data_IF_346823892389
#
_entry.id   IF_346823892389
#
_cell.length_a   1.000
_cell.length_b   1.000
_cell.length_c   1.000
_cell.angle_alpha   90.00
_cell.angle_beta   90.00
_cell.angle_gamma   90.00
#
_symmetry.space_group_name_H-M   'P 1'
#
loop_
_entity.id
_entity.type
_entity.pdbx_description
1 polymer ?
#
# COMPACT_ATOMS: atom_id res chain seq x y z
N UNK A 1 -2.14 17.17 8.00
CA UNK A 1 -1.28 16.90 7.16
C UNK A 1 -1.83 16.06 5.91
N UNK A 2 -2.63 16.64 5.42
CA UNK A 2 -3.96 15.89 4.27
C UNK A 2 -3.10 15.07 2.93
N UNK A 3 -3.53 14.21 3.10
CA UNK A 3 -3.28 13.25 1.96
C UNK A 3 -4.20 13.28 0.77
N UNK A 4 -3.40 14.28 -0.40
CA UNK A 4 -4.78 14.52 -1.79
C UNK A 4 -4.58 13.32 -2.82
N UNK A 5 -5.47 12.87 -3.69
CA UNK A 5 -5.67 12.62 -4.47
C UNK A 5 -4.78 13.40 -5.71
N UNK A 6 -3.57 12.92 -6.77
CA UNK A 6 -3.20 13.11 -7.64
C UNK A 6 -1.93 13.78 -7.12
N UNK A 7 -0.98 13.53 -5.91
CA UNK A 7 0.46 13.99 -5.41
C UNK A 7 0.84 12.24 -5.96
N UNK A 8 1.70 12.28 -6.92
CA UNK A 8 2.68 11.40 -8.10
C UNK A 8 3.71 10.75 -7.20
N UNK A 9 3.98 10.92 -5.40
CA UNK A 9 4.84 10.83 -4.73
C UNK A 9 4.35 10.04 -3.25
N UNK A 10 3.06 10.00 -2.86
CA UNK A 10 2.01 8.89 -2.03
C UNK A 10 2.95 7.80 -1.71
N UNK A 11 4.16 7.90 -0.93
CA UNK A 11 4.48 6.72 -0.54
C UNK A 11 3.97 6.28 0.85
N UNK A 12 3.76 4.99 0.55
CA UNK A 12 3.19 4.17 1.86
C UNK A 12 4.16 3.40 2.50
N UNK A 13 5.08 3.57 3.37
CA UNK A 13 6.27 3.02 4.07
C UNK A 13 5.22 1.61 5.07
N UNK A 14 5.23 0.67 4.32
CA UNK A 14 4.97 -0.16 5.22
C UNK A 14 5.39 -0.92 5.63
N UNK A 15 5.55 -0.94 7.32
CA UNK A 15 6.43 -1.74 7.87
C UNK A 15 5.80 -2.94 8.26
N UNK A 16 6.52 -4.13 7.77
CA UNK A 16 6.40 -4.98 8.14
C UNK A 16 7.27 -5.99 9.77
N UNK A 17 8.00 -5.24 9.98
CA UNK A 17 8.46 -5.32 11.21
C UNK A 17 9.36 -6.77 11.08
N UNK A 18 9.21 -7.23 10.01
CA UNK A 18 9.93 -8.32 10.04
C UNK A 18 11.23 -8.33 8.45
N UNK A 19 12.04 -8.92 8.61
CA UNK A 19 13.09 -8.72 7.90
C UNK A 19 12.71 -9.27 6.33
N UNK A 20 12.46 -9.17 5.24
CA UNK A 20 12.03 -9.29 3.87
C UNK A 20 13.09 -9.69 3.56
N UNK A 21 14.58 -10.58 4.29
CA UNK A 21 15.38 -11.49 3.40
C UNK A 21 14.16 -12.60 3.14
N UNK A 22 14.48 -12.88 1.61
CA UNK A 22 13.28 -14.32 1.55
C UNK A 22 11.83 -13.48 1.24
N UNK A 23 11.78 -12.35 0.71
CA UNK A 23 10.09 -12.10 0.21
C UNK A 23 10.49 -12.50 -1.24
N UNK A 24 9.62 -13.05 -1.82
CA UNK A 24 9.67 -13.25 -3.38
C UNK A 24 8.53 -12.22 -4.24
N UNK A 25 7.11 -12.07 -3.21
CA UNK A 25 6.39 -11.25 -3.84
C UNK A 25 5.54 -10.20 -2.82
N UNK A 26 5.77 -8.89 -3.26
CA UNK A 26 5.32 -8.03 -2.26
C UNK A 26 4.21 -7.41 -3.16
N UNK A 27 2.88 -7.70 -2.24
CA UNK A 27 1.43 -7.03 -2.96
C UNK A 27 1.10 -5.95 -2.05
N UNK A 28 0.49 -4.32 -2.15
CA UNK A 28 -0.58 -3.68 -2.01
C UNK A 28 -1.69 -4.11 -1.75
N UNK A 29 -2.36 -5.11 -1.30
CA UNK A 29 -3.61 -5.19 -1.59
C UNK A 29 -4.41 -3.69 -0.53
N UNK A 30 -5.89 -3.38 -1.40
CA UNK A 30 -6.19 -2.11 -1.15
C UNK A 30 -7.68 -2.45 -1.40
N UNK A 31 -8.71 -2.20 -0.27
CA UNK A 31 -9.96 -2.15 -0.19
C UNK A 31 -10.75 -0.91 -0.46
N UNK A 32 -11.31 -0.24 -1.04
CA UNK A 32 -11.98 0.52 -2.05
C UNK A 32 -12.87 1.28 -1.04
N UNK A 33 -13.46 2.26 -1.04
CA UNK A 33 -15.12 2.22 0.09
C UNK A 33 -16.36 1.65 -0.51
N UNK A 34 -15.83 1.29 -1.63
CA UNK A 34 -16.86 0.72 -2.27
C UNK A 34 -17.26 -0.67 -2.38
N UNK A 35 -16.08 -0.87 -1.31
CA UNK A 35 -15.82 -2.76 -1.29
C UNK A 35 -14.96 -3.48 -2.15
N UNK A 36 -14.87 -2.33 -3.61
CA UNK A 36 -13.76 -3.03 -4.50
C UNK A 36 -12.57 -3.33 -4.10
N UNK A 37 -12.27 -5.01 -4.10
CA UNK A 37 -10.65 -5.00 -3.48
C UNK A 37 -9.16 -4.93 -4.85
N UNK A 38 -8.31 -4.96 -4.53
CA UNK A 38 -7.69 -4.48 -5.68
C UNK A 38 -6.35 -5.41 -5.07
N UNK A 39 -5.34 -5.11 -5.61
CA UNK A 39 -3.54 -5.13 -5.32
C UNK A 39 -2.86 -4.98 -6.40
N UNK A 40 -1.68 -3.52 -6.22
CA UNK A 40 -1.13 -2.98 -6.32
C UNK A 40 0.71 -4.09 -6.04
N UNK A 41 1.40 -4.15 -7.38
CA UNK A 41 3.03 -4.32 -6.82
C UNK A 41 3.33 -3.23 -5.99
N UNK A 42 4.19 -3.94 -4.82
CA UNK A 42 5.10 -2.97 -3.83
C UNK A 42 6.69 -2.93 -4.77
N UNK A 43 7.43 -1.95 -4.64
CA UNK A 43 8.92 -1.52 -4.62
C UNK A 43 9.16 -1.97 -3.55
N UNK A 44 9.99 -2.83 -3.02
CA UNK A 44 11.11 -3.09 -2.18
C UNK A 44 12.25 -1.88 -1.98
N UNK A 45 12.45 -1.08 -1.13
CA UNK A 45 12.93 -0.35 -0.71
C UNK A 45 14.10 -0.50 0.52
N UNK A 46 13.87 -1.20 1.08
CA UNK A 46 14.65 -1.39 2.05
C UNK A 46 14.01 -2.92 2.76
N UNK A 47 15.32 -4.00 2.07
CA UNK A 47 14.71 -5.14 2.71
C UNK A 47 14.83 -5.50 4.00
N UNK A 48 16.22 -5.33 4.45
CA UNK A 48 16.36 -5.37 6.32
C UNK A 48 15.63 -4.82 7.15
N UNK A 49 15.33 -3.39 6.71
CA UNK A 49 14.03 -2.92 7.79
C UNK A 49 12.85 -3.37 7.23
N UNK A 50 12.50 -3.64 6.22
CA UNK A 50 11.44 -4.01 5.80
C UNK A 50 10.47 -3.11 5.59
N UNK A 51 11.29 -2.18 4.56
CA UNK A 51 10.58 -0.67 4.42
C UNK A 51 10.01 -1.29 2.41
N UNK A 52 8.68 -1.18 2.61
CA UNK A 52 7.99 -1.13 1.11
C UNK A 52 7.35 0.16 0.89
N UNK A 53 7.68 0.47 -0.07
CA UNK A 53 7.04 1.66 -1.14
C UNK A 53 6.29 1.81 -2.49
N UNK A 54 5.10 2.34 -2.61
CA UNK A 54 4.14 1.90 -3.31
C UNK A 54 4.25 3.43 -4.09
N UNK A 55 4.47 3.60 -5.06
CA UNK A 55 4.00 5.21 -5.95
C UNK A 55 2.82 4.78 -6.37
N UNK A 56 1.41 5.79 -5.77
CA UNK A 56 0.56 6.28 -6.14
C UNK A 56 0.45 6.75 -7.55
N UNK A 57 -0.12 5.60 -8.55
CA UNK A 57 -0.32 6.84 -9.96
C UNK A 57 -1.90 7.52 -10.19
N UNK A 58 -1.73 8.28 -11.14
CA UNK A 58 -3.00 9.38 -11.08
C UNK A 58 -4.04 8.04 -11.98
N UNK A 59 -5.18 8.04 -11.44
CA UNK A 59 -6.26 7.41 -11.60
C UNK A 59 -6.18 5.83 -10.65
N UNK A 60 -5.40 5.42 -9.80
CA UNK A 60 -5.32 4.01 -8.94
C UNK A 60 -6.41 4.58 -7.74
N UNK A 61 -6.03 6.47 -7.22
CA UNK A 61 -6.98 6.71 -6.62
C UNK A 61 -8.69 6.81 -7.20
N UNK A 62 -8.98 6.23 -7.83
CA UNK A 62 -10.68 6.84 -8.46
C UNK A 62 -11.35 7.33 -7.65
N UNK A 63 -11.75 6.59 -5.99
CA UNK A 63 -12.95 7.12 -5.25
C UNK A 63 -12.41 7.70 -3.97
N UNK A 64 -12.71 8.61 -3.57
CA UNK A 64 -12.95 9.33 -2.46
C UNK A 64 -13.39 8.94 -1.34
N UNK A 65 -12.91 8.37 -0.42
CA UNK A 65 -13.82 7.74 0.86
C UNK A 65 -12.24 7.42 1.61
N UNK A 66 -12.55 6.29 2.81
CA UNK A 66 -11.94 5.68 3.59
C UNK A 66 -11.62 4.28 2.69
N UNK A 67 -10.49 4.31 2.81
CA UNK A 67 -9.63 3.18 1.68
C UNK A 67 -8.59 2.07 2.99
N UNK A 68 -8.86 0.92 2.84
CA UNK A 68 -7.80 0.02 3.85
C UNK A 68 -6.99 -0.32 2.91
N UNK A 69 -5.46 -0.27 3.70
CA UNK A 69 -4.48 -0.50 2.26
C UNK A 69 -3.57 -1.45 3.40
N UNK A 70 -3.39 -2.81 3.18
CA UNK A 70 -2.62 -4.09 3.91
C UNK A 70 -1.29 -4.66 2.87
N UNK A 71 -0.49 -4.71 3.11
CA UNK A 71 0.17 -5.06 2.83
C UNK A 71 0.45 -7.00 2.66
N UNK A 72 0.98 -7.77 1.51
CA UNK A 72 0.81 -8.95 1.48
C UNK A 72 2.09 -9.65 0.68
N UNK A 73 3.06 -9.81 1.68
CA UNK A 73 3.96 -10.34 1.45
C UNK A 73 4.28 -12.06 0.92
N UNK A 74 4.66 -12.36 -0.26
CA UNK A 74 5.07 -13.79 0.10
C UNK A 74 6.69 -14.19 -0.08
N UNK A 75 6.91 -14.87 0.82
CA UNK A 75 8.43 -15.25 0.84
C UNK A 75 8.59 -16.53 -0.28
N UNK A 76 9.95 -16.99 -0.46
CA UNK A 76 10.53 -18.07 -1.05
C UNK A 76 9.88 -19.51 -0.97
N UNK A 77 9.67 -19.65 0.42
CA UNK A 77 9.41 -20.51 0.79
C UNK A 77 7.76 -20.57 1.18
N UNK A 78 6.81 -20.07 0.29
CA UNK A 78 5.41 -19.92 -0.07
C UNK A 78 4.22 -19.42 1.23
N UNK A 79 5.38 -18.83 2.19
CA UNK A 79 4.42 -18.92 3.57
C UNK A 79 4.54 -17.23 3.02
N UNK A 80 3.23 -16.92 3.68
CA UNK A 80 2.89 -15.25 3.33
C UNK A 80 2.65 -14.77 4.87
N UNK A 81 2.87 -13.29 4.88
CA UNK A 81 2.71 -12.58 6.18
C UNK A 81 2.09 -11.27 5.45
N UNK A 82 0.35 -11.23 6.02
CA UNK A 82 -0.14 -10.10 6.20
C UNK A 82 0.74 -8.87 6.96
N UNK A 83 0.97 -7.49 6.17
CA UNK A 83 1.66 -6.19 7.07
C UNK A 83 0.04 -5.97 7.58
N UNK A 84 0.14 -4.99 8.69
CA UNK A 84 -1.15 -4.05 9.50
C UNK A 84 -1.75 -3.45 8.50
N UNK A 85 -3.16 -3.59 8.64
CA UNK A 85 -4.48 -3.36 7.74
C UNK A 85 -3.85 -1.32 7.82
N UNK A 86 -4.18 -0.49 7.29
CA UNK A 86 -3.90 0.87 7.55
C UNK A 86 -5.01 1.26 6.73
N UNK A 87 -5.78 2.49 7.36
CA UNK A 87 -6.83 2.66 7.03
C UNK A 87 -6.44 4.63 6.80
N UNK A 88 -6.77 4.89 5.23
CA UNK A 88 -6.42 6.04 5.02
C UNK A 88 -7.48 6.55 4.38
N UNK A 89 -7.75 7.72 4.55
CA UNK A 89 -9.13 8.79 3.93
C UNK A 89 -8.30 9.41 3.02
N UNK A 90 -9.02 8.79 1.50
CA UNK A 90 -8.43 9.72 0.44
C UNK A 90 -9.72 10.85 0.07
N UNK A 91 -9.56 11.93 0.20
CA UNK A 91 -10.08 13.54 -0.20
C UNK A 91 -9.45 13.52 -1.95
N UNK A 92 -10.49 14.00 -2.28
CA UNK A 92 -10.55 15.22 -3.60
C UNK A 92 -9.57 15.95 -3.64
N UNK A 93 -8.55 15.99 -4.98
CA UNK A 93 -7.44 17.63 -4.54
C UNK A 93 -8.78 18.43 -4.42
N UNK A 94 -9.27 19.45 -3.79
CA UNK A 94 -9.70 20.89 -4.03
C UNK A 94 -11.24 20.75 -3.01
N UNK A 95 -11.41 19.84 -2.54
CA UNK A 95 -12.53 20.22 -1.58
C UNK A 95 -12.11 21.04 -0.27
N UNK A 96 -12.92 21.76 -0.52
CA UNK A 96 -12.52 23.11 0.64
C UNK A 96 -13.17 22.66 2.41
#
# INVERSE_FOLDING_TARGET
MGLFKNHSSLSFPVLTYTELSGADVCLLKYRKPSGIEGSFPLTVEDELQGILRYNVQNGDLDESGWWCFWAHITFIDGRYSPGDPVEVFIGEEGEV
#
